data_IF_381487956962
#
_entry.id   IF_381487956962
#
_cell.length_a   1.000
_cell.length_b   1.000
_cell.length_c   1.000
_cell.angle_alpha   90.00
_cell.angle_beta   90.00
_cell.angle_gamma   90.00
#
_symmetry.space_group_name_H-M   'P 1'
#
loop_
_entity.id
_entity.type
_entity.pdbx_description
1 polymer ?
#
# COMPACT_ATOMS: atom_id res chain seq x y z
N UNK A 1 1.50 25.00 9.16
CA UNK A 1 1.37 23.66 10.44
C UNK A 1 1.61 22.52 9.29
N UNK A 2 1.82 21.19 10.00
CA UNK A 2 1.78 20.42 9.58
C UNK A 2 1.13 19.25 10.37
N UNK A 3 0.16 18.32 9.96
CA UNK A 3 -0.56 17.67 10.42
C UNK A 3 -1.10 15.91 9.73
N UNK A 4 -1.58 15.16 10.54
CA UNK A 4 -1.86 13.90 10.23
C UNK A 4 -3.37 13.44 10.95
N UNK A 5 -3.84 13.25 9.40
CA UNK A 5 -5.14 13.15 9.77
C UNK A 5 -5.17 11.61 9.92
N UNK A 6 -6.16 11.10 10.28
CA UNK A 6 -6.55 9.91 10.79
C UNK A 6 -7.84 9.17 11.54
N UNK A 7 -8.38 8.30 10.23
CA UNK A 7 -9.73 7.76 10.46
C UNK A 7 -9.61 7.66 12.31
N UNK A 8 -10.88 7.45 12.51
CA UNK A 8 -11.37 6.99 14.05
C UNK A 8 -11.04 5.33 14.16
N UNK A 9 -11.11 4.74 13.49
CA UNK A 9 -10.94 2.87 13.25
C UNK A 9 -9.39 2.90 12.58
N UNK A 10 -8.26 3.83 12.92
CA UNK A 10 -6.84 3.30 12.74
C UNK A 10 -6.49 3.25 14.13
N UNK A 11 -4.96 2.40 13.85
CA UNK A 11 -4.90 1.96 15.44
C UNK A 11 -3.31 2.23 15.20
N UNK A 12 -2.87 2.58 15.71
CA UNK A 12 -1.36 3.27 15.48
C UNK A 12 -0.08 2.06 16.58
N UNK A 13 0.34 1.31 15.99
CA UNK A 13 1.23 0.12 16.57
C UNK A 13 2.48 1.01 16.65
N UNK A 14 3.17 2.21 15.66
CA UNK A 14 4.23 2.36 15.96
C UNK A 14 4.65 3.64 15.93
N UNK A 15 5.89 4.66 16.33
CA UNK A 15 5.81 5.87 16.21
C UNK A 15 5.50 6.22 14.22
N UNK A 16 4.73 7.41 14.26
CA UNK A 16 4.94 7.37 12.68
C UNK A 16 5.37 9.22 12.49
N UNK A 17 6.11 9.28 13.13
CA UNK A 17 6.68 11.18 13.26
C UNK A 17 7.42 11.35 11.68
N UNK A 18 7.80 9.86 10.82
CA UNK A 18 8.69 10.41 9.87
C UNK A 18 7.74 11.15 8.76
N UNK A 19 6.57 10.40 8.94
CA UNK A 19 5.24 11.62 8.04
C UNK A 19 5.54 12.89 8.04
N UNK A 20 6.07 13.22 9.55
CA UNK A 20 6.05 15.00 9.30
C UNK A 20 7.13 15.30 7.80
N UNK A 21 8.84 13.98 8.01
CA UNK A 21 9.23 14.81 7.34
C UNK A 21 9.30 14.79 5.85
N UNK A 22 8.02 13.55 5.52
CA UNK A 22 7.93 14.06 4.03
C UNK A 22 7.02 14.88 3.75
N UNK A 23 6.16 15.91 4.71
CA UNK A 23 5.80 17.33 4.77
C UNK A 23 6.92 18.44 4.35
N UNK A 24 8.12 17.89 4.53
CA UNK A 24 9.22 19.06 3.75
C UNK A 24 9.01 19.30 2.32
N UNK A 25 8.94 18.27 1.72
CA UNK A 25 9.24 18.03 0.02
C UNK A 25 8.01 18.42 -0.50
N UNK A 26 7.09 17.54 0.31
CA UNK A 26 5.46 17.45 -0.45
C UNK A 26 4.36 18.10 0.69
N UNK A 27 3.60 18.64 0.33
CA UNK A 27 2.33 19.25 0.89
C UNK A 27 0.92 18.26 1.37
N UNK A 28 1.15 17.05 0.74
CA UNK A 28 0.00 16.17 0.81
C UNK A 28 0.75 14.65 0.62
N UNK A 29 0.32 13.28 1.53
CA UNK A 29 0.86 12.44 0.85
C UNK A 29 -0.71 11.22 1.63
N UNK A 30 -0.98 10.38 0.50
CA UNK A 30 -2.04 9.43 0.86
C UNK A 30 -2.38 8.20 0.13
N UNK A 31 -2.46 7.39 0.62
CA UNK A 31 -2.22 5.45 0.27
C UNK A 31 -2.98 5.76 -0.70
N UNK A 32 -2.49 5.02 -1.86
CA UNK A 32 -3.03 4.49 -2.85
C UNK A 32 -4.61 3.34 -2.60
N UNK A 33 -5.99 3.62 -3.29
CA UNK A 33 -6.38 2.41 -2.78
C UNK A 33 -6.25 1.39 -3.20
N UNK A 34 -6.72 0.27 -2.72
CA UNK A 34 -6.56 -1.39 -2.92
C UNK A 34 -7.10 -1.38 -4.61
N UNK A 35 -8.61 -0.87 -4.50
CA UNK A 35 -9.28 -1.14 -5.28
C UNK A 35 -9.53 -0.01 -5.70
N UNK A 36 -10.38 0.01 -6.97
CA UNK A 36 -10.63 0.60 -7.77
C UNK A 36 -12.45 0.74 -8.10
N UNK A 37 -13.07 0.39 -7.31
CA UNK A 37 -14.35 -0.03 -6.99
C UNK A 37 -15.24 1.21 -7.41
N UNK A 38 -15.20 2.64 -6.79
CA UNK A 38 -15.65 3.57 -7.19
C UNK A 38 -15.28 4.32 -8.67
N UNK A 39 -14.25 3.91 -9.48
CA UNK A 39 -14.28 4.38 -10.51
C UNK A 39 -15.69 3.57 -11.69
N UNK A 40 -16.70 3.96 -12.18
CA UNK A 40 -17.63 4.06 -12.80
C UNK A 40 -17.61 3.38 -13.91
N UNK A 41 -18.18 2.66 -14.77
CA UNK A 41 -18.18 2.25 -16.00
C UNK A 41 -18.82 3.02 -16.99
N UNK A 42 -19.74 3.64 -16.38
CA UNK A 42 -21.07 4.41 -16.94
C UNK A 42 -20.78 6.11 -16.82
N UNK A 43 -20.99 7.07 -17.35
CA UNK A 43 -20.23 8.03 -17.78
C UNK A 43 -21.40 9.39 -17.73
N UNK A 44 -21.92 9.26 -17.13
CA UNK A 44 -22.52 10.80 -17.54
C UNK A 44 -22.90 11.44 -16.10
N UNK A 45 -22.99 11.25 -14.55
CA UNK A 45 -22.86 11.78 -13.94
C UNK A 45 -22.24 11.67 -12.67
N UNK A 46 -21.04 11.07 -12.95
CA UNK A 46 -20.18 10.66 -11.74
C UNK A 46 -18.75 11.80 -11.73
N UNK A 47 -18.73 12.16 -10.19
CA UNK A 47 -17.69 12.84 -9.76
C UNK A 47 -15.75 12.76 -10.67
N UNK A 48 -15.57 11.50 -11.01
CA UNK A 48 -14.47 11.32 -11.72
C UNK A 48 -14.30 11.37 -13.10
N UNK A 49 -15.42 11.79 -13.95
CA UNK A 49 -15.93 12.41 -15.01
C UNK A 49 -14.56 13.26 -15.83
N UNK A 50 -14.04 12.70 -16.42
CA UNK A 50 -12.39 13.75 -17.05
C UNK A 50 -11.08 13.40 -16.27
N UNK A 51 -11.69 12.94 -14.72
CA UNK A 51 -9.98 12.15 -14.78
C UNK A 51 -9.19 11.08 -15.57
N UNK A 52 -8.08 10.94 -15.54
CA UNK A 52 -7.55 10.00 -16.30
C UNK A 52 -7.40 8.63 -15.60
N UNK A 53 -7.80 7.67 -16.38
CA UNK A 53 -7.71 6.14 -16.11
C UNK A 53 -6.78 5.61 -15.63
N UNK A 54 -5.68 6.12 -15.65
CA UNK A 54 -4.51 6.08 -15.35
C UNK A 54 -4.35 6.54 -13.68
N UNK A 55 -4.95 7.34 -12.94
CA UNK A 55 -5.02 7.97 -12.39
C UNK A 55 -5.67 7.46 -10.96
N UNK A 56 -4.83 6.71 -10.21
CA UNK A 56 -5.81 5.80 -9.32
C UNK A 56 -6.62 6.60 -8.12
N UNK A 57 -7.35 5.79 -7.60
CA UNK A 57 -8.21 5.91 -6.43
C UNK A 57 -7.20 5.73 -5.05
N UNK A 58 -7.42 6.20 -3.87
CA UNK A 58 -7.02 7.19 -2.45
C UNK A 58 -7.96 6.51 -1.37
N UNK A 59 -7.06 5.81 -0.17
CA UNK A 59 -7.70 5.81 0.73
C UNK A 59 -7.69 7.18 1.87
N UNK A 60 -8.81 7.84 1.97
CA UNK A 60 -8.64 8.63 2.71
C UNK A 60 -7.93 8.38 4.48
N UNK A 61 -8.02 7.15 4.95
CA UNK A 61 -8.15 7.29 6.17
C UNK A 61 -6.47 7.51 6.85
N UNK A 62 -5.83 7.50 6.53
CA UNK A 62 -4.30 8.59 7.01
C UNK A 62 -3.71 9.69 6.00
N UNK A 63 -3.90 11.08 6.16
CA UNK A 63 -3.20 11.87 5.15
C UNK A 63 -2.53 12.40 6.02
N UNK A 64 -1.11 12.59 6.04
CA UNK A 64 -0.31 13.56 6.31
C UNK A 64 -0.36 14.93 5.31
N UNK A 65 -0.56 16.31 5.70
CA UNK A 65 -0.64 17.27 5.22
C UNK A 65 -0.27 18.19 5.57
N UNK A 66 0.71 19.51 5.06
CA UNK A 66 0.99 21.02 5.18
C UNK A 66 0.12 22.26 5.05
N UNK A 67 -0.84 22.52 5.53
CA UNK A 67 -1.82 23.97 5.59
C UNK A 67 -0.70 24.66 4.65
N UNK A 68 -1.11 24.33 3.75
CA UNK A 68 -0.55 25.54 2.56
C UNK A 68 -2.28 25.92 2.07
N UNK A 69 -2.45 27.04 0.84
CA UNK A 69 -3.46 27.63 0.49
C UNK A 69 -3.63 26.09 -1.09
N UNK A 70 -3.08 25.73 -1.41
CA UNK A 70 -3.58 24.81 -2.54
C UNK A 70 -3.94 23.41 -1.67
N UNK A 71 -3.46 23.22 -0.57
CA UNK A 71 -4.17 22.36 0.14
C UNK A 71 -5.42 22.48 1.02
N UNK A 72 -5.65 23.88 1.67
CA UNK A 72 -6.89 24.02 1.97
C UNK A 72 -7.98 24.24 0.51
N UNK A 73 -7.57 24.90 -0.64
CA UNK A 73 -8.62 24.62 -1.81
C UNK A 73 -8.66 22.82 -2.27
N UNK A 74 -7.53 22.02 -1.77
CA UNK A 74 -8.03 20.84 -2.26
C UNK A 74 -9.03 20.37 -1.34
N UNK A 75 -8.90 20.66 -0.02
CA UNK A 75 -9.95 20.40 0.82
C UNK A 75 -11.28 21.22 0.81
N UNK A 76 -11.27 21.86 0.67
CA UNK A 76 -12.65 22.03 0.08
C UNK A 76 -13.51 21.83 -1.05
N UNK A 77 -12.79 21.85 -2.00
CA UNK A 77 -12.64 21.42 -2.83
C UNK A 77 -13.88 19.47 -2.94
N UNK A 78 -12.80 18.69 -2.44
CA UNK A 78 -12.97 17.35 -2.03
C UNK A 78 -14.51 17.62 -1.06
N UNK A 79 -14.88 18.64 -0.21
CA UNK A 79 -16.03 18.32 0.17
C UNK A 79 -17.21 19.15 -0.36
N UNK A 80 -16.73 19.99 -1.18
CA UNK A 80 -18.00 20.49 -2.14
C UNK A 80 -18.18 18.73 -3.23
N UNK A 81 -16.99 17.95 -3.47
CA UNK A 81 -17.38 16.95 -4.31
C UNK A 81 -18.07 15.74 -3.05
N UNK A 82 -17.84 15.98 -1.96
CA UNK A 82 -18.45 14.78 -1.37
C UNK A 82 -19.86 14.92 -0.99
N UNK A 83 -20.96 14.62 -2.48
CA UNK A 83 -22.38 14.66 -2.25
C UNK A 83 -23.03 13.53 -0.59
N UNK A 84 -24.11 13.45 -0.14
CA UNK A 84 -24.68 13.03 0.69
C UNK A 84 -24.87 11.88 0.84
N UNK A 85 -25.27 12.05 -1.00
CA UNK A 85 -25.34 10.39 -1.46
C UNK A 85 -24.36 9.68 -1.98
N UNK A 86 -23.21 9.92 -1.70
CA UNK A 86 -21.67 9.09 -1.83
C UNK A 86 -21.93 7.75 -0.93
N UNK A 87 -21.62 6.59 -1.36
CA UNK A 87 -21.26 5.72 0.11
C UNK A 87 -19.91 5.89 0.91
N UNK A 88 -18.98 6.65 -0.03
CA UNK A 88 -17.92 6.78 0.51
C UNK A 88 -17.29 8.62 -0.10
N UNK A 89 -16.64 9.22 1.28
CA UNK A 89 -15.34 10.20 0.67
C UNK A 89 -14.34 9.75 -0.11
N UNK A 90 -13.95 8.67 -0.46
CA UNK A 90 -13.20 8.04 -0.98
C UNK A 90 -12.96 8.72 -3.06
N UNK A 91 -14.43 8.73 -2.98
CA UNK A 91 -14.99 8.63 -4.51
C UNK A 91 -14.77 10.17 -4.94
N UNK A 92 -14.77 11.39 -3.93
CA UNK A 92 -14.86 12.52 -4.36
C UNK A 92 -13.26 13.02 -4.35
N UNK A 93 -12.72 12.59 -3.42
CA UNK A 93 -11.34 12.93 -3.53
C UNK A 93 -10.21 12.53 -4.81
N UNK A 94 -10.42 11.53 -5.40
CA UNK A 94 -9.87 11.18 -6.35
C UNK A 94 -9.65 12.31 -7.57
N UNK A 95 -11.01 12.37 -8.14
CA UNK A 95 -11.42 14.42 -8.51
C UNK A 95 -10.69 15.64 -8.08
N UNK A 96 -10.68 15.60 -7.25
CA UNK A 96 -10.08 16.55 -6.23
C UNK A 96 -8.65 16.53 -6.38
N UNK A 97 -8.16 15.70 -5.65
CA UNK A 97 -6.47 15.80 -6.04
C UNK A 97 -6.22 15.84 -7.57
N UNK A 98 -6.67 14.87 -8.41
CA UNK A 98 -6.30 15.31 -9.85
C UNK A 98 -6.68 16.47 -10.26
N UNK A 99 -6.96 17.78 -10.05
CA UNK A 99 -7.63 18.79 -10.61
C UNK A 99 -6.62 20.04 -9.12
N UNK A 100 -5.97 19.07 -8.68
CA UNK A 100 -5.43 20.37 -7.76
C UNK A 100 -4.07 20.32 -8.06
N UNK A 101 -3.17 21.63 -7.85
CA UNK A 101 -2.41 22.42 -7.91
C UNK A 101 -1.32 21.56 -6.77
N UNK A 102 -1.39 20.91 -5.64
CA UNK A 102 -0.82 19.91 -4.59
C UNK A 102 0.32 19.24 -5.15
N UNK A 103 1.53 19.67 -4.41
CA UNK A 103 2.26 18.42 -4.54
C UNK A 103 3.01 17.32 -3.37
N UNK A 104 1.40 16.34 -4.07
CA UNK A 104 1.46 14.60 -3.33
C UNK A 104 2.39 13.77 -3.34
N UNK A 105 2.41 13.47 -2.78
CA UNK A 105 3.30 11.64 -2.45
C UNK A 105 2.34 10.44 -2.30
N UNK A 106 2.61 9.54 -2.94
CA UNK A 106 1.97 8.15 -2.33
C UNK A 106 2.91 7.68 -0.73
N UNK A 107 1.76 6.80 -0.28
CA UNK A 107 2.26 6.53 1.17
C UNK A 107 2.19 5.04 0.93
N UNK A 108 3.31 4.19 1.46
CA UNK A 108 3.25 2.66 1.58
C UNK A 108 2.30 1.79 2.65
N UNK A 109 1.75 1.11 1.47
CA UNK A 109 1.12 0.36 2.72
C UNK A 109 1.11 0.31 4.21
N UNK A 110 2.46 0.06 4.57
CA UNK A 110 2.48 0.22 6.06
C UNK A 110 1.98 1.50 6.81
N UNK A 111 1.45 2.33 6.55
CA UNK A 111 1.06 3.55 6.93
C UNK A 111 -0.19 3.34 7.03
N UNK A 112 -0.85 2.85 6.36
CA UNK A 112 -2.40 2.90 5.96
C UNK A 112 -2.96 1.44 5.58
N UNK A 113 -2.36 0.46 6.78
CA UNK A 113 -2.71 -0.97 6.24
C UNK A 113 -4.16 -1.57 6.85
N UNK A 114 -5.34 -2.01 5.56
CA UNK A 114 -6.45 -2.39 5.48
C UNK A 114 -6.04 -3.86 5.76
N UNK A 115 -6.19 -4.22 6.83
CA UNK A 115 -5.97 -5.16 7.06
C UNK A 115 -7.01 -6.66 6.97
N UNK A 116 -8.56 -6.22 6.64
CA UNK A 116 -9.25 -6.77 5.96
C UNK A 116 -9.28 -7.08 4.71
N UNK A 117 -8.78 -6.26 4.09
CA UNK A 117 -8.64 -6.80 2.50
C UNK A 117 -7.28 -7.70 2.21
N UNK A 118 -7.40 -8.37 0.85
CA UNK A 118 -5.82 -8.24 0.77
C UNK A 118 -4.61 -7.28 -0.07
N UNK A 119 -3.34 -7.64 0.37
CA UNK A 119 -2.73 -6.35 0.40
C UNK A 119 -1.32 -6.89 0.13
N UNK A 120 -0.30 -5.69 -0.28
CA UNK A 120 0.97 -6.28 -0.58
C UNK A 120 1.55 -5.63 0.69
N UNK A 121 2.56 -5.87 1.69
CA UNK A 121 3.19 -5.38 2.76
C UNK A 121 4.69 -5.72 2.62
N UNK A 122 5.43 -4.71 3.27
CA UNK A 122 7.09 -5.05 2.92
C UNK A 122 7.09 -4.03 4.52
N UNK A 123 8.27 -4.54 5.03
CA UNK A 123 8.70 -3.69 6.76
C UNK A 123 7.46 -4.19 7.00
N UNK A 124 8.11 -3.25 8.47
CA UNK A 124 6.87 -3.53 9.72
C UNK A 124 5.55 -2.30 9.65
N UNK A 125 4.80 -2.88 9.54
CA UNK A 125 3.23 -2.22 9.92
C UNK A 125 3.01 -1.49 10.93
N UNK A 126 2.82 0.04 10.37
CA UNK A 126 2.69 1.34 11.73
C UNK A 126 1.41 1.68 11.69
N UNK A 127 0.30 1.22 11.24
CA UNK A 127 -1.09 2.21 11.00
C UNK A 127 -2.07 1.18 10.26
N UNK A 128 -2.61 0.12 11.32
CA UNK A 128 -3.52 -0.93 11.02
C UNK A 128 -5.29 0.08 10.81
N UNK A 129 -5.93 -0.20 9.50
CA UNK A 129 -7.62 0.43 9.51
C UNK A 129 -7.82 -0.66 9.18
N UNK A 130 -8.85 -0.53 10.21
CA UNK A 130 -10.44 -1.18 9.83
C UNK A 130 -10.86 -1.18 11.55
N UNK A 131 -11.75 -2.16 11.72
CA UNK A 131 -12.74 -2.03 13.30
C UNK A 131 -11.77 -2.23 14.67
N UNK A 132 -11.75 -1.73 15.30
CA UNK A 132 -10.95 -1.52 16.77
C UNK A 132 -11.57 -2.57 17.94
N UNK A 133 -12.99 -2.29 17.10
CA UNK A 133 -13.73 -3.60 18.37
C UNK A 133 -14.74 -4.49 17.37
N UNK A 134 -14.49 -5.51 18.12
CA UNK A 134 -15.68 -7.14 17.54
C UNK A 134 -16.57 -6.40 16.93
N UNK A 135 -17.26 -6.39 15.98
CA UNK A 135 -17.77 -6.40 14.86
C UNK A 135 -18.51 -8.05 14.74
N UNK A 136 -19.79 -8.05 14.80
CA UNK A 136 -20.14 -9.50 14.61
C UNK A 136 -20.34 -10.06 13.19
N UNK A 137 -19.53 -9.20 12.50
CA UNK A 137 -19.48 -9.52 10.56
C UNK A 137 -18.41 -9.20 10.26
N UNK A 138 -17.35 -10.06 9.35
CA UNK A 138 -16.23 -10.17 9.00
C UNK A 138 -14.48 -9.63 10.05
N UNK A 139 -14.49 -10.68 10.57
CA UNK A 139 -13.81 -10.92 11.55
C UNK A 139 -12.46 -11.32 11.95
N UNK A 140 -11.67 -9.98 11.33
CA UNK A 140 -10.48 -10.66 11.36
C UNK A 140 -9.98 -9.30 12.73
N UNK A 141 -9.58 -9.92 13.69
CA UNK A 141 -9.10 -10.02 15.27
C UNK A 141 -7.91 -8.49 14.71
N UNK A 142 -8.02 -7.52 15.48
CA UNK A 142 -7.04 -7.10 15.53
C UNK A 142 -5.29 -7.42 15.90
N UNK A 143 -5.63 -8.29 16.99
CA UNK A 143 -4.42 -8.98 17.68
C UNK A 143 -4.09 -9.92 16.75
N UNK A 144 -5.21 -10.69 16.20
CA UNK A 144 -4.72 -11.68 15.31
C UNK A 144 -3.86 -11.04 14.01
N UNK A 145 -4.14 -9.55 13.37
CA UNK A 145 -3.61 -9.20 12.29
C UNK A 145 -2.42 -8.25 12.66
N UNK A 146 -1.87 -8.05 14.25
CA UNK A 146 -0.88 -7.40 14.65
C UNK A 146 0.21 -8.77 14.40
N UNK A 147 -0.60 -9.83 15.30
CA UNK A 147 0.37 -11.20 15.53
C UNK A 147 1.02 -11.55 14.07
N UNK A 148 -0.03 -11.60 13.17
CA UNK A 148 0.52 -12.33 12.10
C UNK A 148 0.98 -11.25 10.84
N UNK A 149 0.54 -9.90 10.79
CA UNK A 149 0.99 -8.79 9.84
C UNK A 149 3.04 -8.80 9.53
N UNK A 150 3.14 -8.14 11.12
CA UNK A 150 4.56 -8.06 12.17
C UNK A 150 4.90 -9.34 12.30
N UNK A 151 4.83 -10.54 11.56
CA UNK A 151 5.69 -11.67 12.29
C UNK A 151 7.33 -11.57 11.35
N UNK A 152 6.99 -10.68 10.14
CA UNK A 152 7.71 -10.84 8.94
C UNK A 152 7.85 -9.30 8.69
N UNK A 153 9.02 -8.49 8.28
CA UNK A 153 9.41 -7.37 7.67
C UNK A 153 9.87 -8.05 6.18
N UNK A 154 9.75 -8.82 5.61
CA UNK A 154 9.36 -9.49 4.04
C UNK A 154 8.73 -9.04 3.55
N UNK A 155 8.25 -8.82 2.24
CA UNK A 155 7.93 -8.57 1.62
C UNK A 155 6.82 -9.63 1.65
N UNK A 156 5.52 -9.61 1.89
CA UNK A 156 4.29 -10.49 1.86
C UNK A 156 3.22 -10.02 1.32
N UNK A 157 2.25 -10.88 1.23
CA UNK A 157 0.80 -10.85 0.41
C UNK A 157 0.09 -11.15 1.83
N UNK A 158 -1.01 -10.85 1.57
CA UNK A 158 -1.74 -11.16 2.71
C UNK A 158 -3.19 -11.15 2.03
N UNK A 159 -4.17 -12.12 1.89
CA UNK A 159 -6.04 -12.42 1.83
C UNK A 159 -6.55 -13.00 2.55
N UNK A 160 -7.87 -12.62 2.48
CA UNK A 160 -8.66 -12.75 3.34
C UNK A 160 -10.13 -13.98 2.71
N UNK A 161 -10.18 -14.84 3.38
CA UNK A 161 -10.78 -15.92 2.71
C UNK A 161 -12.06 -16.22 4.02
N UNK A 162 -13.32 -15.94 3.91
CA UNK A 162 -14.38 -15.99 5.35
C UNK A 162 -13.39 -14.86 5.98
N UNK A 163 -13.16 -15.59 7.39
CA UNK A 163 -12.85 -14.95 8.63
C UNK A 163 -11.60 -15.20 8.66
N UNK A 164 -10.73 -15.76 7.62
CA UNK A 164 -9.12 -15.98 8.16
C UNK A 164 -8.37 -14.86 7.44
N UNK A 165 -7.01 -15.06 8.03
CA UNK A 165 -6.45 -14.20 7.49
C UNK A 165 -5.22 -15.30 6.98
N UNK A 166 -4.46 -15.42 5.65
CA UNK A 166 -3.89 -15.88 5.03
C UNK A 166 -2.75 -15.37 4.76
N UNK A 167 -1.11 -15.36 4.96
CA UNK A 167 -0.47 -14.89 4.65
C UNK A 167 0.89 -15.70 4.05
N UNK A 168 0.61 -15.72 2.61
CA UNK A 168 1.82 -16.04 1.62
C UNK A 168 3.01 -15.57 2.34
N UNK A 169 4.04 -16.71 2.76
CA UNK A 169 5.51 -15.81 3.03
C UNK A 169 6.20 -16.17 1.66
N UNK A 170 7.06 -15.06 1.05
CA UNK A 170 8.18 -15.65 0.60
C UNK A 170 8.62 -17.39 0.88
N UNK A 171 9.33 -17.86 -0.24
CA UNK A 171 9.72 -19.06 0.21
C UNK A 171 10.57 -19.00 1.19
N UNK A 172 10.04 -20.48 2.06
CA UNK A 172 10.90 -20.66 3.10
C UNK A 172 12.57 -21.05 2.87
N UNK A 173 13.12 -20.46 3.96
CA UNK A 173 14.68 -21.05 3.42
C UNK A 173 14.98 -22.60 2.78
N UNK A 174 14.64 -23.63 3.12
CA UNK A 174 14.40 -24.88 2.37
C UNK A 174 14.10 -24.86 1.08
N UNK A 175 12.87 -24.30 0.79
CA UNK A 175 12.45 -23.75 -0.51
C UNK A 175 13.12 -23.17 -1.73
N UNK A 176 13.89 -22.23 -0.63
CA UNK A 176 14.37 -21.02 -1.40
C UNK A 176 15.83 -21.81 -2.19
N UNK A 177 16.07 -22.59 -0.84
CA UNK A 177 17.61 -24.04 -1.76
C UNK A 177 17.11 -24.56 -2.65
N UNK A 178 15.77 -25.01 -2.51
CA UNK A 178 15.06 -26.12 -3.42
C UNK A 178 14.75 -25.12 -5.22
N UNK A 179 14.14 -23.97 -5.07
CA UNK A 179 13.92 -23.39 -6.19
C UNK A 179 15.53 -22.84 -7.24
N UNK A 180 16.40 -22.41 -6.09
CA UNK A 180 17.55 -21.83 -6.63
C UNK A 180 18.49 -23.73 -7.36
N UNK A 181 18.63 -24.41 -7.16
CA UNK A 181 18.42 -25.71 -7.75
C UNK A 181 17.52 -25.91 -8.85
N UNK A 182 16.51 -25.34 -8.80
CA UNK A 182 15.59 -25.51 -9.93
C UNK A 182 16.55 -24.85 -11.43
N UNK A 183 16.59 -23.39 -10.85
CA UNK A 183 16.80 -22.83 -11.70
C UNK A 183 18.45 -22.74 -12.36
N UNK A 184 19.19 -23.50 -11.47
CA UNK A 184 20.62 -24.16 -11.67
C UNK A 184 20.32 -25.17 -12.75
N UNK A 185 19.87 -26.33 -12.87
CA UNK A 185 18.96 -27.01 -13.25
C UNK A 185 18.97 -26.84 -15.00
N UNK A 186 17.57 -26.01 -14.36
CA UNK A 186 17.17 -25.15 -15.99
C UNK A 186 18.05 -24.08 -16.76
N UNK A 187 19.20 -23.18 -15.95
CA UNK A 187 20.67 -23.07 -16.89
C UNK A 187 21.19 -23.95 -17.26
N UNK A 188 21.59 -24.70 -16.89
CA UNK A 188 22.41 -26.23 -17.38
C UNK A 188 21.47 -26.45 -18.78
N UNK A 189 20.34 -27.06 -18.62
CA UNK A 189 19.82 -27.62 -19.26
C UNK A 189 19.72 -26.83 -20.59
N UNK A 190 19.29 -25.13 -20.47
CA UNK A 190 19.23 -24.43 -21.53
C UNK A 190 20.69 -24.13 -22.05
N UNK A 191 21.71 -24.05 -21.40
CA UNK A 191 23.10 -23.51 -22.00
C UNK A 191 23.96 -24.68 -21.60
N UNK A 192 23.90 -25.59 -21.25
CA UNK A 192 24.88 -25.84 -20.69
C UNK A 192 25.87 -25.75 -19.49
N UNK A 193 27.02 -26.79 -19.13
CA UNK A 193 27.41 -26.85 -17.90
C UNK A 193 28.36 -25.50 -17.66
N UNK A 194 29.19 -25.17 -18.64
CA UNK A 194 30.41 -24.85 -18.70
C UNK A 194 30.02 -23.10 -18.69
N UNK A 195 28.53 -22.85 -19.51
CA UNK A 195 28.25 -21.89 -19.75
C UNK A 195 27.55 -20.90 -18.63
N UNK A 196 27.13 -22.08 -18.06
CA UNK A 196 25.98 -21.88 -16.57
C UNK A 196 27.18 -21.40 -15.35
N UNK A 197 28.57 -22.52 -15.45
CA UNK A 197 29.18 -22.38 -14.45
C UNK A 197 30.38 -20.79 -14.39
N UNK A 198 30.15 -20.44 -15.93
CA UNK A 198 30.65 -19.22 -16.63
C UNK A 198 29.93 -18.08 -15.64
N UNK A 199 28.30 -17.60 -15.83
CA UNK A 199 27.80 -16.97 -15.09
C UNK A 199 27.53 -16.93 -13.30
N UNK A 200 27.48 -17.91 -13.14
CA UNK A 200 27.59 -18.68 -11.71
C UNK A 200 28.96 -18.01 -10.85
N UNK A 201 30.10 -18.21 -11.59
CA UNK A 201 31.03 -17.52 -11.13
C UNK A 201 31.45 -16.39 -11.10
N UNK A 202 30.97 -15.93 -12.77
CA UNK A 202 30.45 -13.51 -12.61
C UNK A 202 29.92 -13.56 -11.51
N UNK A 203 28.84 -13.85 -11.49
CA UNK A 203 27.79 -13.49 -10.55
C UNK A 203 28.42 -13.47 -9.06
N UNK A 204 29.38 -14.58 -8.72
CA UNK A 204 29.72 -14.24 -7.00
C UNK A 204 31.05 -13.65 -7.16
N UNK A 205 31.25 -12.89 -8.15
CA UNK A 205 32.77 -12.49 -8.37
C UNK A 205 32.43 -10.63 -8.16
N UNK A 206 31.05 -10.36 -8.98
CA UNK A 206 30.50 -9.39 -8.73
C UNK A 206 30.15 -8.72 -7.18
N UNK A 207 29.25 -9.88 -7.01
CA UNK A 207 28.15 -9.66 -5.49
C UNK A 207 29.76 -9.14 -4.34
N UNK A 208 30.89 -10.29 -4.52
CA UNK A 208 31.89 -10.39 -3.22
C UNK A 208 32.67 -8.64 -3.76
N UNK A 209 32.65 -7.75 -4.48
CA UNK A 209 33.27 -6.11 -5.05
C UNK A 209 34.83 -6.29 -4.91
N UNK A 210 35.76 -5.40 -5.30
CA UNK A 210 36.76 -4.89 -4.93
C UNK A 210 37.02 -4.96 -3.85
N UNK A 211 37.74 -5.55 -2.85
CA UNK A 211 38.05 -5.74 -1.52
C UNK A 211 39.25 -4.30 -1.30
#
# INVERSE_FOLDING_TARGET
>A
ERTIYLDTDTYVQEPIDELFDLLDEFEFAVRRNRDESHIPTDRSDDPNVGVSDAFPEFNSGVIPYRSTSAVTDLLEAWERQCLPDHESDQRSLRPALYHSSVTFTALPNRYNCIYRNDNVVNKRIKVFHGPLLDRCKNRIELREALRKLNASEACRVYYTYGNTLFVDPSPTFPAKLWYRGLQLRDLVSDRGVRETADLVFSAVSESLGPG
#
